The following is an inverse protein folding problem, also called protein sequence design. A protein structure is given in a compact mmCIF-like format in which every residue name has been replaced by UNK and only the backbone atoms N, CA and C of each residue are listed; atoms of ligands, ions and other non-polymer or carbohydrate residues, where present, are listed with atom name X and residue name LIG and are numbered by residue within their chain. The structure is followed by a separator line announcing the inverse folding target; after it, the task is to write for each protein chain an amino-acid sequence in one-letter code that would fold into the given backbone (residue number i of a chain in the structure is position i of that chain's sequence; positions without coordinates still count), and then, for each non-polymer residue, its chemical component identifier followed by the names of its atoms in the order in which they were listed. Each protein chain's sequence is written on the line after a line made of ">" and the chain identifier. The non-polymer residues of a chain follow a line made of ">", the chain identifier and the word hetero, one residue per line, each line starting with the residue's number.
data_IF_975323710435
#
_entry.id   IF_975323710435
#
_cell.length_a   1.000
_cell.length_b   1.000
_cell.length_c   1.000
_cell.angle_alpha   90.00
_cell.angle_beta   90.00
_cell.angle_gamma   90.00
#
_symmetry.space_group_name_H-M   'P 1'
#
loop_
_entity.id
_entity.type
_entity.pdbx_description
1 polymer ?
#
# COMPACT_ATOMS: atom_id res chain seq x y z
N UNK A 1 21.61 -4.50 -8.34
CA UNK A 1 21.40 -5.78 -8.50
C UNK A 1 20.34 -6.27 -9.25
N UNK A 2 21.21 -7.27 -9.66
CA UNK A 2 20.04 -7.98 -10.42
C UNK A 2 19.67 -9.15 -9.42
N UNK A 3 17.95 -9.57 -10.49
CA UNK A 3 17.12 -10.09 -9.70
C UNK A 3 18.03 -11.58 -9.16
N UNK A 4 18.97 -12.52 -10.36
CA UNK A 4 19.06 -13.95 -9.91
C UNK A 4 20.22 -13.32 -8.36
N UNK A 5 20.91 -12.58 -8.46
CA UNK A 5 21.66 -12.30 -6.86
C UNK A 5 20.94 -11.54 -5.81
N UNK A 6 19.68 -11.23 -5.93
CA UNK A 6 18.66 -11.33 -4.94
C UNK A 6 17.85 -12.03 -4.43
N UNK A 7 17.94 -13.04 -5.17
CA UNK A 7 16.99 -14.38 -4.60
C UNK A 7 17.46 -15.26 -3.70
N UNK A 8 19.36 -14.68 -2.40
CA UNK A 8 19.12 -15.33 -1.26
C UNK A 8 18.75 -14.76 -0.64
N UNK A 9 17.40 -13.43 -0.28
CA UNK A 9 17.80 -12.34 0.44
C UNK A 9 16.10 -12.70 0.81
N UNK A 10 15.70 -13.28 1.47
CA UNK A 10 14.34 -13.60 1.41
C UNK A 10 13.45 -12.62 1.87
N UNK A 11 14.14 -11.46 2.13
CA UNK A 11 12.87 -10.12 2.75
C UNK A 11 12.76 -9.44 1.42
N UNK A 12 13.04 -9.95 0.22
CA UNK A 12 12.87 -8.90 -1.12
C UNK A 12 12.00 -10.45 -1.96
N UNK A 13 12.09 -11.46 -1.39
CA UNK A 13 10.95 -12.27 -2.24
C UNK A 13 9.70 -12.51 -2.56
N UNK A 14 8.80 -11.13 -1.96
CA UNK A 14 7.71 -10.85 -1.89
C UNK A 14 7.60 -9.97 -3.51
N UNK A 15 8.52 -9.17 -3.23
CA UNK A 15 8.97 -8.21 -4.94
C UNK A 15 9.53 -8.72 -6.14
N UNK A 16 10.64 -9.57 -5.40
CA UNK A 16 11.04 -10.43 -6.76
C UNK A 16 9.83 -11.59 -7.13
N UNK A 17 9.20 -12.26 -5.99
CA UNK A 17 8.09 -12.61 -7.31
C UNK A 17 6.70 -12.13 -8.07
N UNK A 18 6.59 -11.14 -7.59
CA UNK A 18 5.46 -9.66 -8.26
C UNK A 18 6.24 -9.28 -9.38
N UNK A 19 7.50 -8.92 -9.37
CA UNK A 19 8.28 -8.44 -10.80
C UNK A 19 8.66 -9.70 -11.14
N UNK A 20 8.73 -10.91 -10.74
CA UNK A 20 8.42 -12.41 -12.39
C UNK A 20 6.77 -12.44 -13.10
N UNK A 21 5.97 -11.88 -12.08
CA UNK A 21 4.34 -12.03 -12.83
C UNK A 21 4.49 -10.87 -13.43
N UNK A 22 5.47 -10.09 -13.55
CA UNK A 22 5.20 -8.58 -14.43
C UNK A 22 5.96 -9.28 -15.82
N UNK A 23 7.30 -9.30 -15.49
CA UNK A 23 8.32 -9.95 -16.97
C UNK A 23 7.58 -10.68 -17.65
N UNK A 24 6.59 -11.83 -16.86
CA UNK A 24 5.61 -12.83 -17.37
C UNK A 24 4.71 -12.40 -18.70
N UNK A 25 3.86 -11.58 -17.69
CA UNK A 25 2.82 -10.69 -18.46
C UNK A 25 3.28 -10.32 -19.87
N UNK A 26 4.40 -9.19 -19.67
CA UNK A 26 5.31 -8.17 -20.23
C UNK A 26 5.91 -9.71 -21.56
N UNK A 27 6.20 -10.58 -21.74
CA UNK A 27 6.97 -11.88 -22.44
C UNK A 27 5.53 -12.17 -22.57
N UNK A 28 4.78 -12.84 -21.84
CA UNK A 28 3.06 -13.19 -22.82
C UNK A 28 2.57 -11.99 -23.67
N UNK A 29 2.70 -11.17 -23.69
CA UNK A 29 1.72 -10.24 -24.14
C UNK A 29 0.15 -9.72 -23.30
N UNK A 30 0.19 -10.60 -22.15
CA UNK A 30 -0.92 -10.64 -20.81
C UNK A 30 -0.47 -8.80 -20.13
N UNK A 31 -1.85 -8.23 -20.47
CA UNK A 31 -2.18 -7.57 -19.24
C UNK A 31 -1.58 -7.83 -17.80
N UNK A 32 -1.00 -6.88 -17.51
CA UNK A 32 -0.54 -7.17 -16.05
C UNK A 32 -0.92 -5.92 -15.21
N UNK A 33 -2.16 -5.77 -14.14
CA UNK A 33 -2.61 -4.76 -13.30
C UNK A 33 -2.52 -4.99 -11.69
N UNK A 34 -1.70 -4.12 -11.29
CA UNK A 34 -1.65 -4.55 -9.91
C UNK A 34 -2.93 -4.39 -8.72
N UNK A 35 -3.87 -3.42 -9.55
CA UNK A 35 -5.19 -3.71 -9.04
C UNK A 35 -5.62 -4.86 -9.01
N UNK A 36 -5.58 -5.65 -10.12
CA UNK A 36 -5.95 -7.23 -10.27
C UNK A 36 -4.92 -8.14 -9.16
N UNK A 37 -3.92 -8.16 -8.85
CA UNK A 37 -3.10 -8.52 -7.76
C UNK A 37 -3.76 -8.46 -6.15
N UNK A 38 -3.94 -7.28 -5.82
CA UNK A 38 -4.64 -6.63 -4.61
C UNK A 38 -6.09 -7.36 -4.38
N UNK A 39 -6.96 -7.06 -5.63
CA UNK A 39 -8.28 -7.56 -6.05
C UNK A 39 -8.49 -9.11 -4.87
N UNK A 40 -7.65 -10.11 -5.44
CA UNK A 40 -7.41 -10.98 -5.56
C UNK A 40 -6.79 -11.43 -4.37
N UNK A 41 -5.66 -11.02 -3.68
CA UNK A 41 -4.79 -10.68 -2.12
C UNK A 41 -6.00 -10.65 -1.14
N UNK A 42 -7.36 -9.78 -1.29
CA UNK A 42 -7.97 -9.07 -0.50
C UNK A 42 -9.22 -10.07 -0.63
N UNK A 43 -9.45 -10.32 -1.57
CA UNK A 43 -10.48 -12.31 -1.51
C UNK A 43 -10.24 -13.32 -1.11
N UNK A 44 -8.46 -13.63 -1.16
CA UNK A 44 -7.80 -14.71 -0.19
C UNK A 44 -7.93 -13.99 1.32
N UNK A 45 -7.58 -13.24 1.31
CA UNK A 45 -7.22 -12.66 3.15
C UNK A 45 -8.48 -12.40 3.49
N UNK A 46 -9.34 -11.32 3.50
CA UNK A 46 -10.31 -10.97 4.54
C UNK A 46 -11.38 -11.75 4.90
N UNK A 47 -11.35 -11.72 5.87
CA UNK A 47 -12.38 -12.96 6.44
C UNK A 47 -14.20 -12.19 6.07
N UNK A 48 -14.18 -11.39 5.92
CA UNK A 48 -15.31 -10.11 5.81
C UNK A 48 -15.92 -10.44 4.63
N UNK A 49 -15.08 -10.43 3.52
CA UNK A 49 -15.32 -10.72 1.99
C UNK A 49 -15.52 -12.58 2.19
N UNK A 50 -15.12 -13.36 2.46
CA UNK A 50 -15.15 -14.79 2.84
C UNK A 50 -16.73 -15.44 3.86
N UNK A 51 -16.91 -14.37 4.05
CA UNK A 51 -18.54 -14.90 5.28
C UNK A 51 -19.42 -14.86 4.30
N UNK A 52 -20.22 -16.11 4.72
CA UNK A 52 -21.66 -16.42 4.29
C UNK A 52 -22.66 -15.42 3.80
N UNK A 53 -22.86 -14.10 3.97
CA UNK A 53 -22.86 -13.34 3.71
C UNK A 53 -22.21 -11.85 3.51
N UNK A 54 -21.27 -11.89 2.80
CA UNK A 54 -19.88 -10.64 2.51
C UNK A 54 -20.05 -9.24 3.40
N UNK A 55 -19.49 -8.94 4.38
CA UNK A 55 -19.93 -8.00 4.92
C UNK A 55 -19.82 -6.20 4.40
N UNK A 56 -19.43 -6.76 2.61
CA UNK A 56 -19.62 -5.34 1.96
C UNK A 56 -21.56 -5.74 1.47
N UNK A 57 -21.58 -6.69 1.86
CA UNK A 57 -23.58 -6.22 1.15
C UNK A 57 -24.46 -6.02 2.19
N UNK A 58 -25.48 -5.16 1.47
CA UNK A 58 -26.75 -4.45 1.86
C UNK A 58 -27.13 -5.10 2.73
N UNK A 59 -27.51 -6.51 2.80
CA UNK A 59 -28.37 -7.46 3.60
C UNK A 59 -27.76 -7.48 4.78
N UNK A 60 -26.36 -7.57 4.74
CA UNK A 60 -25.61 -8.13 6.32
C UNK A 60 -26.26 -7.97 7.47
N UNK A 61 -26.42 -8.64 8.37
CA UNK A 61 -26.94 -8.64 9.59
C UNK A 61 -25.91 -8.12 10.54
N UNK A 62 -25.61 -6.86 11.13
CA UNK A 62 -24.37 -5.99 11.77
C UNK A 62 -25.07 -6.56 13.67
N UNK A 63 -25.94 -7.02 13.76
CA UNK A 63 -25.77 -7.54 15.52
C UNK A 63 -24.15 -7.94 15.97
N UNK A 64 -24.19 -7.26 17.20
CA UNK A 64 -22.62 -7.42 17.45
C UNK A 64 -21.45 -6.59 16.94
N UNK A 65 -21.99 -5.85 16.24
CA UNK A 65 -20.89 -4.98 15.64
C UNK A 65 -20.25 -4.11 16.56
N UNK A 66 -19.47 -3.23 17.03
CA UNK A 66 -19.44 -1.87 18.02
C UNK A 66 -19.36 -0.76 17.44
N UNK A 67 -20.28 0.02 17.83
CA UNK A 67 -19.94 1.59 17.30
C UNK A 67 -18.47 1.93 17.38
N UNK A 68 -18.20 2.86 16.82
CA UNK A 68 -16.76 3.44 16.08
C UNK A 68 -17.09 4.82 15.53
N UNK A 69 -16.27 6.44 16.22
CA UNK A 69 -16.67 7.66 15.72
C UNK A 69 -15.49 7.75 14.39
N UNK A 70 -15.98 8.32 13.37
CA UNK A 70 -15.82 8.42 12.07
C UNK A 70 -15.66 9.70 11.13
N UNK A 71 -14.68 10.49 11.35
CA UNK A 71 -13.46 10.01 11.33
C UNK A 71 -12.41 9.81 12.86
N UNK A 72 -11.64 8.65 12.39
CA UNK A 72 -10.37 8.89 13.77
C UNK A 72 -9.96 7.46 13.56
N UNK A 73 -8.61 7.63 14.37
CA UNK A 73 -7.88 6.29 14.10
C UNK A 73 -8.26 5.29 14.43
N UNK A 74 -7.73 4.08 14.27
CA UNK A 74 -8.11 2.73 15.36
C UNK A 74 -7.63 2.88 16.57
N UNK A 75 -7.39 3.53 17.16
CA UNK A 75 -6.87 3.11 18.42
C UNK A 75 -7.26 4.40 19.31
N UNK A 76 -7.91 5.27 18.49
CA UNK A 76 -9.66 5.95 19.13
C UNK A 76 -10.39 5.61 19.14
N UNK A 77 -10.84 4.51 18.34
CA UNK A 77 -11.82 3.11 18.13
C UNK A 77 -11.93 2.26 19.19
N UNK A 78 -10.67 2.26 20.21
CA UNK A 78 -10.97 0.93 21.51
C UNK A 78 -9.70 -0.07 20.68
N UNK A 79 -9.04 -0.05 19.29
CA UNK A 79 -8.49 -1.01 19.50
C UNK A 79 -6.53 -0.89 19.38
N UNK A 80 -6.11 -0.37 20.78
CA UNK A 80 -4.95 -0.28 21.10
C UNK A 80 -4.36 -0.94 20.67
N UNK A 81 -2.78 -0.34 19.82
CA UNK A 81 -2.14 -1.37 18.38
C UNK A 81 -2.29 -2.38 17.90
N UNK A 82 -3.66 -2.19 17.27
CA UNK A 82 -4.24 -3.29 16.04
C UNK A 82 -4.12 -2.91 14.67
N UNK A 83 -3.09 -4.02 14.20
CA UNK A 83 -2.85 -3.99 12.77
C UNK A 83 -3.42 -4.99 12.36
N UNK A 84 -4.13 -4.64 10.88
CA UNK A 84 -5.07 -5.81 10.58
C UNK A 84 -6.16 -5.42 9.62
N UNK A 85 -7.01 -5.95 9.19
CA UNK A 85 -7.86 -5.66 8.69
C UNK A 85 -9.17 -5.51 9.55
N UNK A 86 -9.76 -4.14 9.13
CA UNK A 86 -10.62 -3.55 9.88
C UNK A 86 -12.30 -3.27 9.03
N UNK A 87 -12.89 -3.66 8.98
CA UNK A 87 -14.53 -3.08 8.98
C UNK A 87 -14.93 -1.99 9.26
N UNK A 88 -15.83 -1.37 8.50
CA UNK A 88 -16.38 -0.01 9.05
C UNK A 88 -18.02 0.10 7.86
N UNK A 89 -18.89 0.51 8.68
CA UNK A 89 -20.08 0.37 8.29
C UNK A 89 -20.95 1.34 8.18
N UNK A 90 -21.56 2.09 7.13
CA UNK A 90 -22.56 3.12 7.84
C UNK A 90 -23.93 3.11 6.78
N UNK A 91 -25.12 3.12 7.64
CA UNK A 91 -26.17 3.23 6.97
C UNK A 91 -26.98 4.67 7.08
N UNK A 92 -27.38 5.14 5.61
CA UNK A 92 -27.73 6.64 5.46
C UNK A 92 -28.82 6.59 4.26
N UNK A 93 -29.75 7.35 4.59
CA UNK A 93 -30.89 7.83 3.75
C UNK A 93 -30.69 8.46 2.58
N UNK A 94 -31.71 7.98 1.45
CA UNK A 94 -31.32 8.60 0.22
C UNK A 94 -32.90 9.08 -0.32
N UNK A 95 -33.19 10.39 -0.60
CA UNK A 95 -34.31 10.34 -1.18
C UNK A 95 -35.26 9.94 -2.48
N UNK A 96 -35.99 9.11 -2.63
CA UNK A 96 -36.66 9.07 -3.59
C UNK A 96 -36.35 9.38 -5.13
N UNK A 97 -36.08 11.07 -5.03
CA UNK A 97 -36.03 11.93 -6.30
C UNK A 97 -34.08 12.10 -6.67
N UNK A 98 -33.61 11.58 -5.80
CA UNK A 98 -31.76 11.42 -5.65
C UNK A 98 -31.62 9.82 -5.63
N UNK A 99 -32.47 9.15 -5.90
CA UNK A 99 -32.18 7.57 -5.89
C UNK A 99 -32.26 7.78 -7.65
N UNK A 100 -30.59 6.72 -7.56
CA UNK A 100 -30.41 6.26 -9.47
C UNK A 100 -29.52 7.34 -10.07
N UNK A 101 -29.50 8.48 -9.24
CA UNK A 101 -28.51 9.22 -9.24
C UNK A 101 -27.19 8.68 -9.43
N UNK A 102 -26.20 9.26 -10.12
CA UNK A 102 -24.51 9.21 -10.00
C UNK A 102 -24.46 9.82 -8.57
N UNK A 103 -23.27 10.03 -7.88
CA UNK A 103 -22.73 10.54 -6.88
C UNK A 103 -21.34 10.47 -6.58
N UNK A 104 -20.26 11.40 -5.86
CA UNK A 104 -19.20 11.23 -4.87
C UNK A 104 -19.30 10.90 -3.84
N UNK A 105 -18.43 10.30 -3.21
CA UNK A 105 -17.99 10.03 -1.60
C UNK A 105 -16.85 10.06 -1.44
N UNK A 106 -16.48 10.57 -0.41
CA UNK A 106 -15.55 11.32 0.06
C UNK A 106 -15.43 10.66 1.75
N UNK A 107 -14.14 9.96 1.62
CA UNK A 107 -13.63 9.97 3.36
C UNK A 107 -12.44 10.59 3.80
N UNK A 108 -12.03 11.27 3.67
CA UNK A 108 -11.19 11.70 3.73
C UNK A 108 -9.45 10.66 3.39
N UNK A 109 -8.69 11.17 4.07
CA UNK A 109 -7.50 10.22 4.45
C UNK A 109 -7.56 9.05 5.16
N UNK A 110 -7.60 7.79 4.76
CA UNK A 110 -7.47 6.24 5.78
C UNK A 110 -6.32 5.55 5.83
N UNK A 111 -5.32 5.46 7.18
CA UNK A 111 -4.64 4.78 6.67
C UNK A 111 -4.44 2.93 6.62
N UNK A 112 -4.23 2.43 6.38
CA UNK A 112 -2.95 2.61 5.24
C UNK A 112 -3.99 2.57 3.68
N UNK A 113 -5.14 1.61 3.50
CA UNK A 113 -5.26 1.28 2.37
C UNK A 113 -7.23 0.58 2.76
N UNK A 114 -7.44 1.54 1.59
CA UNK A 114 -9.13 0.71 1.38
C UNK A 114 -9.71 -0.03 0.32
N UNK A 115 -10.24 -0.76 0.43
CA UNK A 115 -11.47 -1.10 -0.30
C UNK A 115 -13.15 -0.59 -0.22
N UNK A 116 -13.56 0.22 -0.64
CA UNK A 116 -14.74 0.61 -0.49
C UNK A 116 -16.23 0.10 -1.73
N UNK A 117 -17.90 -0.30 -0.78
CA UNK A 117 -18.77 -0.39 -1.23
C UNK A 117 -19.90 0.07 -0.79
N UNK A 118 -20.71 0.24 -2.23
CA UNK A 118 -21.78 0.87 -1.99
C UNK A 118 -23.36 -0.04 -2.14
N UNK A 119 -23.98 -0.20 -1.08
CA UNK A 119 -24.85 -1.46 -1.60
C UNK A 119 -24.47 -2.53 -1.78
N UNK A 120 -23.06 -3.22 -1.38
CA UNK A 120 -22.89 -4.33 -1.70
C UNK A 120 -21.85 -4.29 -3.40
N UNK A 121 -21.78 -2.68 -4.40
CA UNK A 121 -21.14 -2.55 -5.22
C UNK A 121 -19.74 -1.74 -4.96
N UNK A 122 -18.94 -2.19 -5.40
CA UNK A 122 -17.44 -2.02 -5.00
C UNK A 122 -17.21 -0.65 -6.01
N UNK A 123 -16.93 0.44 -5.49
CA UNK A 123 -17.01 1.66 -5.97
C UNK A 123 -15.56 2.13 -5.65
N UNK A 124 -14.83 1.64 -4.99
CA UNK A 124 -13.13 2.35 -5.26
C UNK A 124 -12.33 1.71 -4.50
N UNK A 125 -10.93 1.84 -4.49
CA UNK A 125 -9.86 1.65 -3.67
C UNK A 125 -8.58 2.36 -4.14
N UNK A 126 -8.09 2.68 -2.54
CA UNK A 126 -6.48 3.25 -2.66
C UNK A 126 -5.44 2.61 -1.48
N UNK A 127 -4.80 2.89 -1.60
CA UNK A 127 -3.47 1.78 -1.40
C UNK A 127 -2.53 2.89 -0.67
N UNK A 128 -2.86 3.79 -0.84
CA UNK A 128 -1.89 5.32 -0.30
C UNK A 128 -2.45 5.92 0.96
N UNK A 129 -1.98 5.99 1.96
CA UNK A 129 -2.21 6.24 3.64
C UNK A 129 -2.60 7.98 3.48
N UNK A 130 -1.93 8.71 3.12
CA UNK A 130 -2.09 10.01 3.22
C UNK A 130 -3.19 10.49 2.06
N UNK A 131 -3.58 10.02 0.71
CA UNK A 131 -4.54 10.04 0.03
C UNK A 131 -5.76 10.37 0.38
N UNK A 132 -6.59 11.43 0.12
CA UNK A 132 -7.79 11.43 0.57
C UNK A 132 -8.81 10.86 -0.35
N UNK A 133 -9.49 10.21 0.15
CA UNK A 133 -10.47 9.39 -1.11
C UNK A 133 -11.75 9.82 -1.17
N UNK A 134 -12.03 9.64 -2.45
CA UNK A 134 -13.04 9.72 -3.31
C UNK A 134 -13.41 9.46 -4.53
N UNK A 135 -14.48 8.80 -4.26
CA UNK A 135 -14.84 7.34 -5.26
C UNK A 135 -16.13 8.40 -6.16
N UNK A 136 -16.28 8.09 -6.99
CA UNK A 136 -17.72 7.57 -7.89
C UNK A 136 -18.62 6.81 -7.63
N UNK A 137 -19.27 7.13 -7.09
CA UNK A 137 -20.64 6.07 -7.09
C UNK A 137 -20.99 5.89 -8.26
N UNK A 138 -20.97 4.98 -8.75
CA UNK A 138 -22.32 4.75 -10.37
C UNK A 138 -23.33 5.16 -10.66
N UNK A 139 -24.35 5.87 -11.30
CA UNK A 139 -25.65 5.91 -11.53
C UNK A 139 -26.32 4.33 -11.47
N UNK A 140 -27.32 4.15 -10.82
CA UNK A 140 -28.26 3.05 -10.37
C UNK A 140 -27.76 2.33 -9.26
N UNK A 141 -26.47 2.60 -8.27
CA UNK A 141 -26.40 2.26 -7.33
C UNK A 141 -26.60 2.58 -6.02
N UNK A 142 -27.82 3.82 -6.28
CA UNK A 142 -28.27 4.41 -4.70
C UNK A 142 -29.82 4.17 -4.97
N UNK A 143 -30.46 3.41 -4.07
CA UNK A 143 -31.68 3.12 -4.05
C UNK A 143 -32.62 4.46 -3.11
N UNK A 144 -34.24 4.12 -3.33
CA UNK A 144 -34.93 5.09 -1.97
C UNK A 144 -34.62 4.66 -0.60
N UNK A 145 -34.64 5.63 -0.05
CA UNK A 145 -34.48 5.00 1.51
C UNK A 145 -33.10 4.81 1.88
N UNK A 146 -33.18 3.87 2.49
CA UNK A 146 -31.65 3.44 2.90
C UNK A 146 -31.10 2.66 2.70
N UNK A 147 -29.35 3.00 2.36
CA UNK A 147 -28.25 3.01 1.93
C UNK A 147 -27.41 2.69 2.87
N UNK A 148 -26.08 1.86 2.15
CA UNK A 148 -25.06 1.09 3.27
C UNK A 148 -23.90 1.42 2.79
N UNK A 149 -22.65 2.19 3.56
CA UNK A 149 -21.43 2.24 3.31
C UNK A 149 -20.96 1.24 3.72
N UNK A 150 -19.67 0.34 3.00
CA UNK A 150 -18.82 -0.38 3.81
C UNK A 150 -17.72 -0.47 3.45
N UNK A 151 -16.38 -0.20 4.54
CA UNK A 151 -15.27 -0.02 4.21
C UNK A 151 -14.41 -0.99 4.91
N UNK A 152 -13.36 -1.85 3.87
CA UNK A 152 -12.41 -2.55 4.43
C UNK A 152 -11.38 -2.06 4.22
N UNK A 153 -10.60 -1.55 5.61
CA UNK A 153 -9.07 -0.95 6.43
C UNK A 153 -8.23 -2.48 5.91
N UNK A 154 -7.27 -1.74 5.64
CA UNK A 154 -6.27 -2.92 5.98
C UNK A 154 -4.84 -1.85 6.69
N UNK A 155 -4.76 -2.01 7.33
CA UNK A 155 -3.68 -0.76 8.68
C UNK A 155 -2.51 -2.22 8.95
N UNK A 156 -1.18 -1.38 8.52
CA UNK A 156 -0.23 -2.19 8.36
C UNK A 156 1.09 -1.50 9.57
N UNK A 157 0.46 -0.27 9.95
CA UNK A 157 1.53 -0.13 10.97
C UNK A 157 0.83 1.32 11.59
N UNK A 158 1.24 2.30 12.48
CA UNK A 158 1.59 3.35 12.39
C UNK A 158 -0.27 3.34 13.57
N UNK A 159 -0.84 4.69 13.01
CA UNK A 159 -2.69 5.00 13.99
C UNK A 159 -3.90 4.32 13.28
N UNK A 160 -3.88 3.78 12.03
CA UNK A 160 -4.60 3.85 11.43
C UNK A 160 -5.79 4.77 10.91
N UNK A 161 -6.56 3.89 10.07
CA UNK A 161 -8.30 4.49 10.64
C UNK A 161 -8.46 5.80 9.56
N UNK A 162 -9.34 5.82 9.92
CA UNK A 162 -9.86 7.63 9.51
C UNK A 162 -8.97 8.85 9.65
N UNK A 163 -8.21 9.53 9.44
CA UNK A 163 -7.43 10.93 9.44
C UNK A 163 -7.59 12.06 9.16
N UNK A 164 -8.99 11.97 8.43
CA UNK A 164 -9.53 13.43 8.16
C UNK A 164 -10.19 14.09 9.37
N UNK A 165 -10.97 15.34 8.07
CA UNK A 165 -12.12 15.74 9.55
C UNK A 165 -13.58 15.50 9.34
N UNK A 166 -14.50 15.60 9.63
CA UNK A 166 -15.57 15.52 9.63
C UNK A 166 -16.40 15.67 8.53
N UNK A 167 -15.65 16.93 8.20
CA UNK A 167 -16.03 17.52 6.58
C UNK A 167 -15.72 16.59 5.07
N UNK A 168 -15.25 16.22 5.28
CA UNK A 168 -13.97 15.00 4.35
C UNK A 168 -14.87 13.87 4.32
N UNK A 169 -15.83 13.31 5.14
CA UNK A 169 -16.68 12.30 5.30
C UNK A 169 -18.20 12.33 4.67
N UNK A 170 -18.50 12.88 3.56
CA UNK A 170 -19.75 12.79 3.07
C UNK A 170 -20.20 12.25 1.78
N UNK A 171 -21.04 12.21 1.10
CA UNK A 171 -21.61 12.09 -0.33
C UNK A 171 -22.36 13.46 -0.64
N UNK A 172 -21.47 13.66 -1.86
CA UNK A 172 -22.45 14.74 -2.78
C UNK A 172 -22.79 13.53 -3.70
N UNK A 173 -24.33 14.19 -3.70
CA UNK A 173 -25.66 13.36 -4.83
C UNK A 173 -25.39 14.55 -6.46
N UNK A 174 -24.91 14.07 -7.37
CA UNK A 174 -25.06 14.89 -8.70
C UNK A 174 -25.65 15.64 -8.97
N UNK A 175 -25.94 17.03 -9.23
CA UNK A 175 -27.22 18.04 -9.20
C UNK A 175 -27.90 18.29 -7.89
N UNK A 176 -27.48 17.18 -7.11
CA UNK A 176 -28.40 17.36 -5.86
C UNK A 176 -27.46 17.66 -4.36
N UNK A 177 -28.31 16.88 -2.77
CA UNK A 177 -27.48 17.52 -1.51
C UNK A 177 -26.47 16.84 -1.30
N UNK A 178 -25.87 17.45 -0.56
CA UNK A 178 -24.66 16.50 0.41
C UNK A 178 -24.86 15.81 1.30
N UNK A 179 -24.70 14.29 1.72
CA UNK A 179 -24.96 14.14 2.67
C UNK A 179 -23.55 13.81 3.65
N UNK A 180 -23.65 14.52 5.45
CA UNK A 180 -23.09 14.53 5.90
C UNK A 180 -22.68 12.82 6.57
N UNK A 181 -21.96 12.10 7.08
CA UNK A 181 -21.02 10.95 6.89
C UNK A 181 -20.57 10.64 8.39
N UNK A 182 -20.09 12.12 8.58
CA UNK A 182 -18.96 11.68 9.67
C UNK A 182 -19.98 11.16 10.97
N UNK A 183 -19.27 10.54 12.07
CA UNK A 183 -20.23 10.21 13.16
C UNK A 183 -20.24 9.06 13.46
N UNK A 184 -20.92 8.06 13.98
CA UNK A 184 -21.33 7.17 14.23
C UNK A 184 -21.44 6.02 13.62
N UNK A 185 -20.33 4.93 13.37
CA UNK A 185 -20.43 4.10 12.48
C UNK A 185 -20.44 2.62 12.87
N UNK A 186 -20.64 1.56 12.43
CA UNK A 186 -20.14 0.18 13.48
C UNK A 186 -18.86 -0.45 12.32
N UNK A 187 -17.99 -0.71 13.51
CA UNK A 187 -16.97 -1.40 13.85
C UNK A 187 -17.09 -3.18 13.37
N UNK A 188 -16.23 -3.68 12.88
CA UNK A 188 -15.81 -5.04 13.47
C UNK A 188 -14.01 -5.26 12.54
N UNK A 189 -13.48 -6.06 14.11
CA UNK A 189 -12.54 -6.30 13.90
C UNK A 189 -12.43 -7.80 12.25
N UNK A 190 -11.89 -8.09 11.55
CA UNK A 190 -11.73 -9.48 10.82
C UNK A 190 -10.57 -10.59 10.93
N UNK A 191 -9.13 -9.41 11.53
CA UNK A 191 -8.00 -10.49 11.09
C UNK A 191 -6.91 -9.55 11.13
N UNK A 192 -5.57 -9.72 12.27
CA UNK A 192 -4.58 -8.97 12.39
C UNK A 192 -3.79 -9.47 11.61
N UNK A 193 -3.18 -8.57 10.93
CA UNK A 193 -1.68 -8.24 9.87
C UNK A 193 -1.00 -9.70 9.85
N UNK A 194 -0.72 -10.41 11.02
CA UNK A 194 0.25 -11.27 11.35
C UNK A 194 -0.42 -12.71 10.80
N UNK A 195 -1.57 -13.02 10.56
CA UNK A 195 -2.52 -13.62 10.20
C UNK A 195 -2.63 -13.58 8.09
N UNK A 196 -1.94 -12.18 7.84
CA UNK A 196 -2.76 -11.90 6.96
C UNK A 196 -1.06 -12.83 5.75
N UNK A 197 -1.55 -13.09 4.34
CA UNK A 197 -0.62 -13.11 3.40
C UNK A 197 0.22 -12.01 3.14
N UNK A 198 1.49 -11.24 2.94
CA UNK A 198 1.68 -10.44 2.50
C UNK A 198 1.19 -9.38 1.08
N UNK A 199 0.72 -7.97 1.56
CA UNK A 199 0.48 -7.47 0.60
C UNK A 199 1.34 -7.46 -0.47
N UNK A 200 0.70 -8.16 -1.81
CA UNK A 200 1.06 -7.55 -2.85
C UNK A 200 2.12 -6.14 -2.75
N UNK A 201 3.15 -5.71 -3.50
CA UNK A 201 4.24 -4.96 -3.32
C UNK A 201 3.56 -3.98 -4.41
N UNK A 202 3.46 -2.79 -4.57
CA UNK A 202 3.27 -1.92 -5.58
C UNK A 202 4.48 -1.72 -6.42
N UNK A 203 4.47 -2.32 -7.88
CA UNK A 203 5.81 -2.54 -8.26
C UNK A 203 5.77 -0.79 -9.29
N UNK A 204 4.52 -0.26 -9.45
CA UNK A 204 4.48 0.92 -10.57
C UNK A 204 4.87 1.76 -10.16
N UNK A 205 5.77 2.76 -10.65
CA UNK A 205 6.28 4.43 -10.84
C UNK A 205 7.27 4.62 -9.68
N UNK A 206 8.13 3.73 -9.14
CA UNK A 206 9.05 3.77 -7.93
C UNK A 206 10.36 3.55 -8.23
N UNK A 207 11.33 4.09 -8.44
CA UNK A 207 12.53 3.49 -8.33
C UNK A 207 13.51 2.67 -7.71
N UNK A 208 12.84 3.15 -6.63
CA UNK A 208 13.79 2.25 -5.42
C UNK A 208 12.82 1.06 -5.21
N UNK A 209 12.33 0.14 -6.16
CA UNK A 209 11.83 -1.20 -6.32
C UNK A 209 13.50 -2.05 -6.28
N UNK A 210 12.77 -2.96 -5.85
CA UNK A 210 14.21 -4.06 -6.06
C UNK A 210 14.39 -4.23 -8.01
N UNK A 211 15.52 -4.34 -7.72
CA UNK A 211 16.40 -4.25 -9.41
C UNK A 211 15.80 -3.59 -10.47
N UNK A 212 15.09 -2.44 -9.93
CA UNK A 212 14.10 -1.61 -11.36
C UNK A 212 15.68 -0.95 -12.02
N UNK A 213 16.27 -0.09 -11.18
CA UNK A 213 17.45 0.67 -11.51
C UNK A 213 18.59 -0.07 -11.89
N UNK A 214 18.60 -1.51 -11.31
CA UNK A 214 19.75 -2.29 -12.11
C UNK A 214 19.30 -2.79 -13.87
N UNK A 215 17.91 -3.01 -14.00
CA UNK A 215 17.16 -3.30 -15.19
C UNK A 215 17.23 -2.07 -15.83
N UNK A 216 16.94 -1.04 -15.68
CA UNK A 216 16.81 0.45 -16.52
C UNK A 216 17.56 1.02 -16.85
N UNK A 217 18.86 0.88 -15.96
CA UNK A 217 19.86 1.80 -16.16
C UNK A 217 21.24 1.16 -16.28
N UNK A 218 21.12 0.02 -15.70
CA UNK A 218 22.94 -1.04 -16.26
C UNK A 218 23.08 -1.99 -17.00
N UNK A 219 21.84 -3.22 -16.93
CA UNK A 219 21.34 -3.77 -17.69
C UNK A 219 21.71 -3.41 -19.27
N UNK A 220 21.05 -2.41 -19.78
CA UNK A 220 21.04 -2.21 -21.06
C UNK A 220 22.46 -1.54 -21.67
N UNK A 221 23.03 -1.23 -20.76
CA UNK A 221 24.65 -1.32 -21.20
C UNK A 221 26.12 -2.09 -20.68
N UNK A 222 25.07 -3.07 -20.80
CA UNK A 222 26.28 -4.45 -20.12
C UNK A 222 26.89 -4.49 -20.93
N UNK A 223 26.17 -4.97 -22.74
CA UNK A 223 27.01 -4.80 -24.08
C UNK A 223 28.06 -4.06 -24.30
N UNK A 224 28.00 -3.01 -23.47
CA UNK A 224 29.35 -1.99 -23.93
C UNK A 224 30.45 -2.14 -23.09
N UNK A 225 32.06 -1.90 -23.64
CA UNK A 225 33.03 -1.95 -22.40
C UNK A 225 32.52 -0.67 -20.91
N UNK A 226 33.45 -1.52 -19.99
CA UNK A 226 33.76 -0.73 -18.71
C UNK A 226 34.92 -0.50 -18.25
N UNK A 227 35.47 0.54 -17.49
CA UNK A 227 36.75 0.57 -16.71
C UNK A 227 36.64 0.64 -15.69
N UNK A 228 34.93 1.59 -15.10
CA UNK A 228 34.89 1.16 -13.51
C UNK A 228 33.88 1.64 -13.11
N UNK A 229 32.98 1.93 -12.03
CA UNK A 229 32.21 2.15 -11.50
C UNK A 229 32.24 2.99 -9.93
N UNK A 230 31.90 4.21 -10.31
CA UNK A 230 31.05 5.67 -9.12
C UNK A 230 29.98 4.78 -8.61
N UNK A 231 29.77 4.49 -7.22
CA UNK A 231 29.08 4.28 -6.51
C UNK A 231 28.44 5.48 -5.05
N UNK A 232 27.87 6.19 -5.81
CA UNK A 232 27.62 7.51 -4.45
C UNK A 232 26.45 6.51 -3.98
N UNK A 233 27.00 6.40 -2.76
CA UNK A 233 25.71 5.72 -1.39
C UNK A 233 25.05 7.04 -0.82
N UNK A 234 23.70 6.63 -0.70
CA UNK A 234 22.51 6.93 -0.37
C UNK A 234 22.36 6.87 1.24
N UNK A 235 21.32 7.25 2.09
CA UNK A 235 20.95 6.61 3.31
C UNK A 235 19.78 5.61 3.57
N UNK A 236 19.05 5.40 3.00
CA UNK A 236 18.02 4.57 3.18
C UNK A 236 18.38 2.99 3.86
N UNK A 237 19.70 2.81 4.17
CA UNK A 237 20.04 1.82 4.41
C UNK A 237 20.94 1.53 6.10
N UNK A 238 20.87 2.67 6.34
CA UNK A 238 21.28 3.35 7.69
C UNK A 238 20.75 2.52 8.97
N UNK A 239 19.79 2.24 8.97
CA UNK A 239 19.61 0.93 10.10
C UNK A 239 19.27 -0.18 9.93
N UNK A 240 20.54 -0.56 9.06
CA UNK A 240 20.84 -2.35 8.78
C UNK A 240 21.97 -1.56 7.69
N UNK A 241 23.03 -1.44 8.15
CA UNK A 241 24.06 -1.00 7.99
C UNK A 241 25.49 -2.21 7.52
N UNK A 242 25.07 -3.84 8.31
CA UNK A 242 25.62 -5.07 8.43
C UNK A 242 24.97 -5.71 7.07
N UNK A 243 23.98 -5.47 6.71
CA UNK A 243 22.78 -6.09 5.50
C UNK A 243 23.34 -4.99 4.02
N UNK A 244 23.52 -3.76 4.30
CA UNK A 244 24.26 -3.35 3.25
C UNK A 244 25.45 -3.50 2.92
N UNK A 245 25.94 -4.44 3.88
CA UNK A 245 28.10 -4.06 3.45
C UNK A 245 27.41 -5.83 2.42
N UNK A 246 26.94 -6.45 3.16
CA UNK A 246 26.01 -7.97 2.06
C UNK A 246 25.98 -8.20 0.76
N UNK A 247 24.78 -6.85 0.72
CA UNK A 247 24.31 -6.15 -0.56
C UNK A 247 24.89 -5.51 -1.51
N UNK A 248 26.24 -4.68 -1.06
CA UNK A 248 27.18 -3.80 -1.39
C UNK A 248 28.11 -5.43 -2.28
N UNK A 249 28.19 -5.43 -1.16
CA UNK A 249 29.39 -6.33 -1.86
C UNK A 249 28.93 -7.74 -3.05
N UNK A 250 28.15 -8.16 -2.86
CA UNK A 250 27.23 -8.71 -3.67
C UNK A 250 26.67 -8.26 -5.17
N UNK A 251 26.24 -6.53 -4.90
CA UNK A 251 26.41 -5.90 -6.41
C UNK A 251 27.50 -6.12 -6.50
N UNK A 252 28.63 -5.50 -6.51
CA UNK A 252 29.58 -5.39 -7.09
C UNK A 252 29.85 -6.55 -7.98
N UNK A 253 29.97 -7.80 -6.92
CA UNK A 253 30.51 -8.95 -7.47
C UNK A 253 29.06 -9.17 -8.76
N UNK A 254 28.00 -9.21 -8.66
CA UNK A 254 26.89 -9.07 -9.79
C UNK A 254 27.85 -8.30 -10.92
N UNK A 255 28.19 -6.98 -10.64
CA UNK A 255 28.31 -6.11 -11.87
C UNK A 255 29.32 -7.16 -12.45
N UNK A 256 30.66 -7.15 -11.44
CA UNK A 256 31.94 -7.91 -12.36
C UNK A 256 31.32 -8.66 -13.19
N UNK A 257 30.58 -9.99 -12.79
CA UNK A 257 30.60 -11.28 -13.16
C UNK A 257 29.57 -10.90 -14.87
N UNK A 258 28.59 -10.09 -14.88
CA UNK A 258 27.97 -9.56 -15.86
C UNK A 258 28.66 -8.77 -17.11
N UNK A 259 29.72 -7.91 -16.95
CA UNK A 259 30.19 -7.11 -17.62
C UNK A 259 31.64 -8.37 -18.57
N UNK A 260 31.80 -8.79 -17.34
CA UNK A 260 32.77 -10.24 -18.07
C UNK A 260 34.16 -9.25 -18.33
N UNK A 261 34.49 -8.31 -17.71
CA UNK A 261 35.39 -7.33 -18.03
C UNK A 261 36.77 -7.40 -16.68
N UNK A 262 36.94 -8.91 -15.93
CA UNK A 262 37.32 -8.50 -14.94
C UNK A 262 37.05 -8.08 -13.47
N UNK A 263 38.05 -7.78 -12.32
CA UNK A 263 38.11 -6.84 -11.65
C UNK A 263 37.81 -5.68 -11.41
N UNK A 264 37.36 -5.08 -12.73
CA UNK A 264 37.70 -3.89 -12.94
C UNK A 264 36.96 -2.16 -11.53
N UNK A 265 37.92 -1.53 -11.15
CA UNK A 265 38.05 -0.59 -10.22
C UNK A 265 36.24 -0.03 -9.70
N UNK A 266 35.97 -0.04 -8.49
CA UNK A 266 34.80 0.04 -7.75
C UNK A 266 34.84 1.54 -6.88
N UNK A 267 34.49 2.77 -7.15
CA UNK A 267 34.76 3.22 -6.54
C UNK A 267 33.30 4.05 -5.93
N UNK A 268 33.68 4.01 -4.03
CA UNK A 268 32.67 3.94 -3.18
C UNK A 268 32.82 5.38 -2.55
N UNK A 269 31.97 5.77 -2.62
CA UNK A 269 31.73 7.81 -2.78
C UNK A 269 30.90 7.52 -1.65
N UNK A 270 31.21 8.39 -0.47
CA UNK A 270 30.35 8.36 0.89
C UNK A 270 29.18 9.81 0.87
N UNK A 271 28.19 9.84 1.45
CA UNK A 271 27.46 11.09 1.36
C UNK A 271 28.44 12.37 1.95
N UNK A 272 28.69 13.43 2.02
CA UNK A 272 28.72 14.49 3.00
C UNK A 272 28.02 14.46 4.25
N UNK A 273 28.40 15.36 5.33
CA UNK A 273 27.73 15.44 6.36
C UNK A 273 26.14 15.59 6.18
N UNK A 274 25.20 14.97 6.76
CA UNK A 274 24.10 15.05 7.13
C UNK A 274 23.50 14.23 8.62
N UNK A 275 21.98 15.64 8.44
CA UNK A 275 21.63 15.10 10.10
C UNK A 275 22.09 16.29 10.90
N UNK A 276 21.80 16.58 12.13
CA UNK A 276 21.89 17.42 13.03
C UNK A 276 23.76 17.25 13.66
N UNK A 277 24.61 18.01 13.77
CA UNK A 277 25.87 17.71 14.62
C UNK A 277 25.43 17.28 16.18
N UNK A 278 26.50 16.13 16.59
CA UNK A 278 26.20 15.77 17.73
C UNK A 278 27.20 16.27 18.26
N UNK A 279 27.47 17.19 19.88
CA UNK A 279 28.62 17.84 20.20
C UNK A 279 30.04 16.80 20.91
N UNK A 280 28.93 15.71 21.31
CA UNK A 280 30.05 14.05 21.45
C UNK A 280 29.91 13.08 20.40
N UNK A 281 30.82 12.08 20.12
CA UNK A 281 31.17 11.02 19.80
C UNK A 281 30.01 10.11 20.09
N UNK A 282 29.32 9.35 19.41
CA UNK A 282 28.31 8.19 20.45
C UNK A 282 28.10 7.79 18.61
N UNK A 283 27.25 5.97 19.52
CA UNK A 283 26.83 5.26 18.71
C UNK A 283 25.13 5.78 17.63
N UNK A 284 25.56 5.32 16.45
CA UNK A 284 24.23 5.55 15.47
C UNK A 284 24.42 5.15 14.01
N UNK A 285 23.24 5.00 13.75
CA UNK A 285 23.39 4.34 12.38
C UNK A 285 24.06 4.90 11.16
N UNK A 286 24.84 6.21 11.07
CA UNK A 286 25.73 6.88 10.10
C UNK A 286 26.58 6.51 10.51
N UNK A 287 26.87 6.35 11.57
CA UNK A 287 28.59 5.95 12.09
C UNK A 287 28.77 4.14 11.74
N UNK A 288 27.94 3.21 11.86
CA UNK A 288 28.09 2.01 11.84
C UNK A 288 27.99 2.03 9.92
N UNK A 289 27.50 2.72 9.74
CA UNK A 289 27.05 2.23 7.70
C UNK A 289 28.47 2.57 7.31
N UNK A 290 29.13 3.58 7.82
CA UNK A 290 30.46 3.83 7.13
C UNK A 290 31.76 3.78 6.94
#
# INVERSE_FOLDING_TARGET
>A
MSLERLRPYTEYKARLDALARVAEATRTGKPYSFQKDVDEWWTRNDPGLKAATPWSSATLNTQGWTTARVPATVEDTGMPNFDGVIWYRKSFQVSAGDAGKAATLTLGPIDDRDVTWVNGVKIGYTGIHDAPRKYTIPAGTLKPGENTIAVSIVDTGGLGGFAGTPEQVALQITNGPTIPLAGDWLRKEAAPLAKLEAIPPDLTGYPGNATVLYNGMVAPVIPYGIKGAIWYQGEANAPRAYRYQSLLTDMIADWRSRFGQGAFPFLIVQLANYMQNQPEPGDNDWAELR
#
